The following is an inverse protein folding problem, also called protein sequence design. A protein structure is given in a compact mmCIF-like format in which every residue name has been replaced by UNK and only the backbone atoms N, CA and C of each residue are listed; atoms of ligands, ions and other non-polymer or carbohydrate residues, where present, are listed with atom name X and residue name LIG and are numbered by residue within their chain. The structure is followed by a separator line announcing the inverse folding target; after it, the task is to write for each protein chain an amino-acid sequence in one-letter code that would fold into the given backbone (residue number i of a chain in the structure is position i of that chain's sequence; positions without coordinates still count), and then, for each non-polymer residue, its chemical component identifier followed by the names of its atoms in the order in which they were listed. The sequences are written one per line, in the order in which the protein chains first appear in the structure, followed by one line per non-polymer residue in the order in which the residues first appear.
data_IF_739244779127
#
_entry.id   IF_739244779127
#
_cell.length_a   1.000
_cell.length_b   1.000
_cell.length_c   1.000
_cell.angle_alpha   90.00
_cell.angle_beta   90.00
_cell.angle_gamma   90.00
#
_symmetry.space_group_name_H-M   'P 1'
#
loop_
_entity.id
_entity.type
_entity.pdbx_description
1 polymer ?
#
# COMPACT_ATOMS: atom_id res chain seq x y z
N UNK A 1 -36.63 19.52 67.73
CA UNK A 1 -35.40 20.08 67.38
C UNK A 1 -34.69 19.16 66.39
N UNK A 2 -34.80 19.76 65.00
CA UNK A 2 -34.04 18.56 64.11
C UNK A 2 -32.52 18.80 63.76
N UNK A 3 -32.04 17.90 63.88
CA UNK A 3 -30.29 18.28 63.96
C UNK A 3 -29.52 18.61 62.53
N UNK A 4 -29.87 19.60 62.30
CA UNK A 4 -29.08 20.21 60.79
C UNK A 4 -27.69 19.42 60.24
N UNK A 5 -27.30 18.92 61.66
CA UNK A 5 -25.86 18.31 61.38
C UNK A 5 -25.78 16.98 60.37
N UNK A 6 -27.17 16.49 60.21
CA UNK A 6 -27.30 14.98 59.80
C UNK A 6 -27.53 15.21 58.25
N UNK A 7 -27.96 16.43 58.26
CA UNK A 7 -28.34 16.66 55.98
C UNK A 7 -27.01 16.80 55.64
N UNK A 8 -26.01 17.94 56.09
CA UNK A 8 -25.10 17.90 55.79
C UNK A 8 -24.03 16.89 55.23
N UNK A 9 -24.33 15.69 55.72
CA UNK A 9 -23.16 14.29 55.69
C UNK A 9 -23.79 13.55 54.56
N UNK A 10 -25.52 13.41 54.32
CA UNK A 10 -25.49 12.90 53.42
C UNK A 10 -25.34 13.29 51.49
N UNK A 11 -25.34 15.06 51.56
CA UNK A 11 -25.34 15.53 50.18
C UNK A 11 -23.67 15.38 49.61
N UNK A 12 -22.91 14.81 50.69
CA UNK A 12 -21.22 15.23 49.79
C UNK A 12 -20.82 13.67 49.30
N UNK A 13 -21.63 12.78 49.91
CA UNK A 13 -21.22 11.37 49.22
C UNK A 13 -22.18 10.64 48.27
N UNK A 14 -22.85 12.07 47.53
CA UNK A 14 -23.61 11.79 46.06
C UNK A 14 -23.18 12.22 44.92
N UNK A 15 -21.98 13.13 44.80
CA UNK A 15 -21.44 13.94 43.91
C UNK A 15 -19.73 13.59 43.49
N UNK A 16 -19.33 12.38 44.59
CA UNK A 16 -18.39 11.46 43.57
C UNK A 16 -17.81 10.42 43.02
N UNK A 17 -20.06 10.28 42.49
CA UNK A 17 -19.56 8.57 41.95
C UNK A 17 -19.57 9.03 40.10
N UNK A 18 -19.72 10.14 39.71
CA UNK A 18 -20.00 10.09 38.15
C UNK A 18 -19.07 11.09 37.46
N UNK A 19 -17.60 10.35 37.18
CA UNK A 19 -16.32 10.91 36.95
C UNK A 19 -15.65 9.57 36.07
N UNK A 20 -15.95 8.59 36.23
CA UNK A 20 -15.35 7.66 35.90
C UNK A 20 -16.59 6.87 34.58
N UNK A 21 -16.09 7.68 33.64
CA UNK A 21 -16.96 7.24 32.47
C UNK A 21 -16.74 7.98 31.19
N UNK A 22 -15.54 8.06 30.99
CA UNK A 22 -15.39 8.30 28.82
C UNK A 22 -13.79 8.05 28.87
N UNK A 23 -13.03 7.41 28.81
CA UNK A 23 -12.15 6.90 27.81
C UNK A 23 -11.78 5.67 27.56
N UNK A 24 -12.89 5.20 26.97
CA UNK A 24 -12.80 3.80 25.82
C UNK A 24 -13.47 4.86 24.33
N UNK A 25 -12.21 5.46 23.99
CA UNK A 25 -12.37 6.11 22.55
C UNK A 25 -11.97 4.80 22.04
N UNK A 26 -12.50 5.02 20.80
CA UNK A 26 -12.02 4.05 20.42
C UNK A 26 -10.66 3.48 19.98
N UNK A 27 -9.67 2.58 20.45
CA UNK A 27 -8.26 2.03 20.36
C UNK A 27 -8.02 2.68 19.09
N UNK A 28 -6.81 3.54 18.70
CA UNK A 28 -6.66 4.26 17.52
C UNK A 28 -6.22 2.82 16.34
N UNK A 29 -6.86 2.57 16.21
CA UNK A 29 -6.63 1.18 15.03
C UNK A 29 -5.38 1.38 14.49
N UNK A 30 -4.27 0.25 14.99
CA UNK A 30 -2.79 0.60 14.30
C UNK A 30 -3.17 0.74 12.96
N UNK A 31 -2.24 1.78 12.00
CA UNK A 31 -2.93 2.09 10.66
C UNK A 31 -2.37 0.58 9.95
N UNK A 32 -3.04 -0.23 9.48
CA UNK A 32 -3.10 -1.52 8.57
C UNK A 32 -3.08 -0.98 7.68
N UNK A 33 -1.99 -1.39 6.33
CA UNK A 33 -2.80 -0.78 5.15
C UNK A 33 -3.84 -1.96 4.24
N UNK A 34 -3.94 -3.04 5.16
CA UNK A 34 -4.87 -4.13 4.59
C UNK A 34 -6.04 -3.58 4.38
N UNK A 35 -7.19 -3.50 3.43
CA UNK A 35 -8.47 -2.99 3.57
C UNK A 35 -8.48 -1.58 3.33
N UNK A 36 -7.55 -0.44 3.37
CA UNK A 36 -7.17 0.93 1.97
C UNK A 36 -7.73 0.28 1.18
N UNK A 37 -8.37 1.69 0.52
CA UNK A 37 -8.38 2.07 -1.06
C UNK A 37 -7.17 2.49 -1.66
N UNK A 38 -6.42 2.18 -2.33
CA UNK A 38 -5.46 3.34 -2.98
C UNK A 38 -5.99 3.70 -3.95
N UNK A 39 -5.69 5.14 -4.05
CA UNK A 39 -5.90 5.99 -5.61
C UNK A 39 -5.10 6.23 -6.06
N UNK A 40 -4.93 6.15 -7.53
CA UNK A 40 -4.07 6.11 -8.73
C UNK A 40 -4.08 7.50 -8.71
N UNK A 41 -4.80 8.33 -8.60
CA UNK A 41 -4.79 9.68 -9.27
C UNK A 41 -4.80 10.07 -10.72
N UNK A 42 -4.03 11.08 -11.46
CA UNK A 42 -3.28 11.37 -12.51
C UNK A 42 -1.79 10.74 -12.53
N UNK A 43 -1.49 9.16 -13.01
CA UNK A 43 -0.61 8.96 -13.12
C UNK A 43 -0.05 8.65 -15.05
N UNK A 44 1.17 9.06 -14.88
CA UNK A 44 1.99 8.26 -16.45
C UNK A 44 2.42 7.55 -16.58
N UNK A 45 2.46 6.37 -17.33
CA UNK A 45 3.28 5.64 -17.47
C UNK A 45 4.83 5.63 -18.23
N UNK A 46 5.83 5.15 -17.47
CA UNK A 46 7.51 5.25 -17.44
C UNK A 46 7.60 5.28 -19.41
N UNK A 47 7.01 4.40 -19.77
CA UNK A 47 6.82 3.78 -21.58
C UNK A 47 6.31 4.92 -22.07
N UNK A 48 5.51 5.65 -21.63
CA UNK A 48 4.60 6.86 -22.01
C UNK A 48 4.15 8.05 -21.52
N UNK A 49 4.79 8.81 -21.20
CA UNK A 49 4.38 10.11 -20.34
C UNK A 49 3.35 10.89 -20.96
N UNK A 50 3.15 10.80 -22.42
CA UNK A 50 1.75 11.58 -22.34
C UNK A 50 0.51 10.86 -22.64
N UNK A 51 0.25 9.51 -22.08
CA UNK A 51 -1.39 8.76 -21.83
C UNK A 51 -1.16 9.26 -20.34
N UNK A 52 -2.42 9.29 -19.75
CA UNK A 52 -2.89 9.54 -18.71
C UNK A 52 -3.99 7.91 -17.75
N UNK A 53 -3.10 7.76 -17.23
CA UNK A 53 -4.03 6.15 -16.12
C UNK A 53 -4.50 7.63 -15.28
N UNK A 54 -5.66 6.67 -14.69
CA UNK A 54 -6.95 7.51 -13.79
C UNK A 54 -7.54 6.11 -12.67
N UNK A 55 -7.19 5.16 -13.29
CA UNK A 55 -7.80 4.07 -12.53
C UNK A 55 -7.61 2.79 -12.52
N UNK A 56 -7.64 1.68 -11.09
CA UNK A 56 -7.08 0.26 -11.58
C UNK A 56 -7.47 -0.19 -11.98
N UNK A 57 -9.03 -0.35 -12.84
CA UNK A 57 -9.16 -1.52 -13.91
C UNK A 57 -8.60 -0.80 -15.43
N UNK A 58 -8.36 0.38 -15.55
CA UNK A 58 -7.44 0.26 -16.40
C UNK A 58 -6.56 -0.01 -16.20
N UNK A 59 -5.42 -0.57 -15.88
CA UNK A 59 -3.91 -0.73 -15.50
C UNK A 59 -4.64 -2.81 -15.23
N UNK A 60 -5.04 -3.14 -14.09
CA UNK A 60 -5.68 -4.41 -13.90
C UNK A 60 -5.02 -5.34 -15.28
N UNK A 61 -5.83 -5.21 -16.74
CA UNK A 61 -5.87 -5.87 -17.53
C UNK A 61 -6.82 -6.94 -17.79
N UNK A 62 -7.90 -6.70 -16.91
CA UNK A 62 -8.76 -8.01 -16.96
C UNK A 62 -8.38 -8.79 -15.49
N UNK A 63 -7.16 -8.99 -15.08
CA UNK A 63 -7.00 -9.54 -13.72
C UNK A 63 -7.83 -9.35 -12.65
N UNK A 64 -8.15 -10.19 -11.91
CA UNK A 64 -8.90 -9.55 -10.59
C UNK A 64 -8.06 -9.29 -9.29
N UNK A 65 -6.50 -9.25 -9.37
CA UNK A 65 -5.32 -8.52 -8.47
C UNK A 65 -4.40 -7.78 -9.19
N UNK A 66 -3.89 -7.01 -8.17
CA UNK A 66 -2.51 -6.14 -8.64
C UNK A 66 -1.46 -6.15 -8.14
N UNK A 67 -0.22 -6.77 -8.45
CA UNK A 67 1.03 -6.62 -7.59
C UNK A 67 1.76 -5.10 -7.89
N UNK A 68 1.38 -4.12 -6.75
CA UNK A 68 1.91 -2.83 -7.01
C UNK A 68 2.73 -2.88 -6.01
N UNK A 69 4.04 -2.47 -7.13
CA UNK A 69 5.80 -3.13 -6.77
C UNK A 69 5.89 -1.10 -6.80
N UNK A 70 6.67 -0.96 -5.38
CA UNK A 70 7.21 0.41 -5.63
C UNK A 70 8.82 0.42 -5.47
N UNK A 71 9.42 0.27 -6.61
CA UNK A 71 11.06 0.51 -6.84
C UNK A 71 11.54 1.80 -7.62
N UNK A 72 13.12 1.44 -7.62
CA UNK A 72 13.76 2.29 -7.98
C UNK A 72 15.15 2.36 -8.93
N UNK A 73 15.54 2.93 -9.80
CA UNK A 73 17.19 2.05 -10.52
C UNK A 73 18.26 2.32 -9.59
N UNK A 74 18.30 2.63 -8.39
CA UNK A 74 19.66 3.24 -7.35
C UNK A 74 19.35 2.08 -6.59
N UNK A 75 17.89 0.79 -6.21
CA UNK A 75 17.58 0.14 -5.17
C UNK A 75 18.51 -0.93 -5.65
N UNK A 76 19.15 -1.63 -5.14
CA UNK A 76 19.82 -2.84 -5.73
C UNK A 76 18.99 -4.34 -5.58
N UNK A 77 18.11 -4.19 -4.40
CA UNK A 77 17.32 -5.17 -3.97
C UNK A 77 16.22 -4.88 -5.04
N UNK A 78 15.88 -3.80 -5.52
CA UNK A 78 14.54 -4.15 -6.41
C UNK A 78 15.15 -4.69 -8.19
N UNK A 79 16.37 -4.26 -8.21
CA UNK A 79 16.84 -4.51 -9.62
C UNK A 79 17.22 -5.92 -9.26
N UNK A 80 17.32 -6.54 -8.46
CA UNK A 80 17.54 -8.31 -8.23
C UNK A 80 16.15 -8.70 -8.13
N UNK A 81 14.97 -8.38 -7.90
CA UNK A 81 13.99 -9.26 -8.23
C UNK A 81 13.23 -8.50 -9.40
N UNK A 82 13.28 -8.06 -10.15
CA UNK A 82 13.04 -7.12 -11.06
C UNK A 82 12.75 -8.08 -12.53
N UNK A 83 13.62 -9.13 -12.52
CA UNK A 83 13.80 -10.42 -13.19
C UNK A 83 12.96 -11.73 -12.64
N UNK A 84 12.96 -11.47 -11.84
CA UNK A 84 11.86 -12.88 -11.16
C UNK A 84 9.96 -11.82 -11.54
N UNK A 85 10.06 -10.92 -11.63
CA UNK A 85 8.72 -10.52 -11.53
C UNK A 85 8.65 -10.52 -13.38
N UNK A 86 9.74 -10.46 -14.06
CA UNK A 86 9.50 -10.78 -15.55
C UNK A 86 9.19 -12.05 -16.04
N UNK A 87 9.75 -12.94 -15.19
CA UNK A 87 9.46 -14.79 -15.09
C UNK A 87 8.24 -14.58 -14.87
N UNK A 88 7.64 -14.10 -13.49
CA UNK A 88 6.52 -14.36 -12.83
C UNK A 88 5.43 -13.96 -14.34
N UNK A 89 5.41 -12.59 -14.88
CA UNK A 89 4.41 -12.09 -15.70
C UNK A 89 4.35 -13.04 -16.93
N UNK A 90 5.81 -13.35 -17.66
CA UNK A 90 5.87 -14.26 -18.64
C UNK A 90 5.20 -15.71 -18.68
N UNK A 91 4.99 -16.21 -16.98
CA UNK A 91 4.07 -17.47 -17.28
C UNK A 91 3.51 -17.88 -17.22
N UNK A 92 2.93 -18.60 -17.51
CA UNK A 92 1.56 -19.29 -18.02
C UNK A 92 0.63 -18.81 -17.37
N UNK A 93 -0.36 -17.74 -17.23
CA UNK A 93 -1.83 -17.20 -16.81
C UNK A 93 -1.34 -17.03 -15.57
N UNK A 94 -0.55 -15.58 -15.62
CA UNK A 94 0.24 -15.17 -13.75
C UNK A 94 -1.35 -14.34 -12.93
N UNK A 95 -1.70 -14.95 -11.95
CA UNK A 95 -2.72 -14.78 -11.17
C UNK A 95 -2.87 -13.13 -11.14
N UNK A 96 -1.86 -12.28 -11.37
CA UNK A 96 -2.26 -11.03 -10.90
C UNK A 96 -1.56 -10.05 -11.66
N UNK A 97 -1.97 -8.72 -12.38
CA UNK A 97 -1.02 -8.42 -13.38
C UNK A 97 0.33 -7.34 -12.33
N UNK A 98 1.20 -7.39 -12.73
CA UNK A 98 2.27 -6.61 -11.91
C UNK A 98 2.26 -5.13 -12.55
N UNK A 99 2.36 -4.05 -11.76
CA UNK A 99 2.14 -2.78 -11.80
C UNK A 99 3.30 -2.00 -10.97
N UNK A 100 4.29 -0.97 -11.50
CA UNK A 100 5.57 -0.52 -11.28
C UNK A 100 4.94 1.19 -10.17
N UNK A 101 5.74 1.44 -9.30
CA UNK A 101 5.49 2.83 -9.10
C UNK A 101 6.77 3.28 -8.95
N UNK A 102 7.43 4.08 -9.60
CA UNK A 102 8.53 4.66 -9.54
C UNK A 102 8.91 5.72 -8.58
N UNK A 103 9.41 4.93 -7.32
CA UNK A 103 10.16 5.46 -6.41
C UNK A 103 10.94 6.58 -5.87
N UNK A 104 10.78 7.74 -5.65
CA UNK A 104 12.08 9.15 -5.26
C UNK A 104 13.36 8.87 -6.62
N UNK A 105 12.60 8.55 -7.65
CA UNK A 105 13.73 8.24 -9.15
C UNK A 105 13.72 8.74 -9.92
N UNK A 106 14.44 9.17 -11.06
CA UNK A 106 14.38 10.30 -12.28
C UNK A 106 13.97 9.05 -13.40
N UNK A 107 13.36 9.59 -14.40
CA UNK A 107 12.62 8.62 -15.37
C UNK A 107 13.86 8.09 -16.38
N UNK A 108 14.64 8.88 -16.77
CA UNK A 108 15.68 8.35 -17.70
C UNK A 108 17.03 7.60 -16.85
N UNK A 109 16.81 7.34 -15.71
CA UNK A 109 17.76 6.08 -15.13
C UNK A 109 16.65 4.93 -14.80
N UNK A 110 15.70 4.96 -14.42
CA UNK A 110 14.09 3.87 -14.86
C UNK A 110 14.08 3.42 -15.68
N UNK A 111 14.01 4.46 -17.11
CA UNK A 111 13.70 3.81 -17.86
C UNK A 111 15.01 2.81 -18.36
N UNK A 112 15.79 3.48 -18.55
CA UNK A 112 17.24 2.19 -18.58
C UNK A 112 17.22 1.09 -17.57
N UNK A 113 17.55 1.06 -16.75
CA UNK A 113 17.24 0.10 -15.46
C UNK A 113 15.88 -1.05 -15.82
N UNK A 114 14.47 -0.31 -16.28
CA UNK A 114 13.76 -1.30 -17.11
C UNK A 114 13.70 -1.80 -17.96
N UNK A 115 14.63 -1.25 -19.04
CA UNK A 115 14.69 -1.92 -20.27
C UNK A 115 16.01 -3.07 -19.94
N UNK A 116 17.17 -2.95 -19.29
CA UNK A 116 17.97 -3.67 -18.92
C UNK A 116 17.54 -5.16 -18.47
N UNK A 117 16.74 -4.51 -17.30
CA UNK A 117 16.28 -5.76 -16.78
C UNK A 117 15.39 -6.30 -17.05
N UNK A 118 14.20 -6.02 -18.25
CA UNK A 118 13.32 -6.57 -18.89
C UNK A 118 11.85 -6.21 -18.27
N UNK A 119 11.66 -5.17 -17.19
CA UNK A 119 10.82 -4.87 -16.50
C UNK A 119 9.59 -3.68 -18.19
N UNK A 120 9.18 -5.17 -18.75
CA UNK A 120 7.61 -5.02 -19.29
C UNK A 120 6.74 -4.11 -19.28
N UNK A 121 6.35 -4.48 -17.80
CA UNK A 121 4.83 -3.75 -17.33
C UNK A 121 5.57 -2.84 -17.19
N UNK A 122 3.82 -2.06 -17.24
CA UNK A 122 3.57 -0.71 -16.99
C UNK A 122 4.28 -0.07 -15.69
N UNK A 123 4.96 1.04 -15.62
CA UNK A 123 5.48 1.37 -14.43
C UNK A 123 4.99 3.08 -14.40
N UNK A 124 4.02 3.70 -13.59
CA UNK A 124 3.75 4.37 -13.39
C UNK A 124 4.99 5.22 -12.44
N UNK A 125 4.91 6.71 -13.04
CA UNK A 125 6.06 8.09 -12.72
C UNK A 125 4.71 8.87 -11.91
N UNK A 126 5.50 8.30 -10.84
CA UNK A 126 4.88 9.59 -9.16
C UNK A 126 5.57 10.34 -9.31
N UNK A 127 5.14 11.35 -9.81
CA UNK A 127 6.12 12.24 -9.91
C UNK A 127 5.56 13.60 -8.33
N UNK A 128 4.68 13.80 -7.77
CA UNK A 128 4.42 14.33 -6.68
C UNK A 128 4.02 13.77 -5.27
N UNK A 129 4.57 12.19 -5.83
CA UNK A 129 4.53 11.07 -4.57
C UNK A 129 3.31 10.90 -4.25
N UNK A 130 1.92 11.27 -4.84
CA UNK A 130 0.54 10.80 -4.42
C UNK A 130 -0.05 9.62 -3.93
N UNK A 131 0.80 9.03 -4.60
CA UNK A 131 0.94 6.98 -4.97
C UNK A 131 1.66 7.19 -3.79
N UNK A 132 2.80 6.58 -3.88
CA UNK A 132 3.84 6.66 -2.45
C UNK A 132 3.22 7.38 -1.17
N UNK A 133 2.72 8.44 -0.93
CA UNK A 133 2.43 9.04 0.31
C UNK A 133 0.85 8.73 1.03
N UNK A 134 0.67 7.51 0.44
CA UNK A 134 -0.80 6.35 0.96
C UNK A 134 -0.23 5.27 1.64
N UNK A 135 0.95 4.77 1.27
CA UNK A 135 1.61 3.41 2.59
C UNK A 135 2.90 4.16 2.79
N UNK A 136 3.06 3.87 4.16
CA UNK A 136 4.01 3.73 4.53
C UNK A 136 5.57 3.50 4.06
N UNK A 137 5.72 3.79 2.80
CA UNK A 137 7.35 3.30 2.28
C UNK A 137 8.02 4.67 2.68
N UNK A 138 9.23 3.42 3.48
CA UNK A 138 9.95 4.26 4.12
C UNK A 138 11.49 3.40 3.24
N UNK A 139 11.47 2.33 2.60
CA UNK A 139 12.71 1.85 1.54
C UNK A 139 11.62 1.32 0.69
N UNK A 140 12.72 0.41 -0.81
CA UNK A 140 12.04 0.03 -1.57
C UNK A 140 13.09 -1.62 -1.34
N UNK A 141 12.48 -2.21 -1.96
CA UNK A 141 11.44 -2.72 -3.28
C UNK A 141 10.11 -3.04 -1.46
N UNK A 142 8.96 -2.25 -1.71
CA UNK A 142 7.55 -2.93 -1.46
C UNK A 142 6.78 -2.92 -2.30
N UNK A 143 5.93 -4.63 -1.79
CA UNK A 143 5.06 -4.63 -2.97
C UNK A 143 3.67 -5.17 -2.22
N UNK A 144 2.47 -3.96 -2.81
CA UNK A 144 1.37 -4.62 -2.78
C UNK A 144 -0.03 -5.79 -3.39
N UNK A 145 -0.44 -6.11 -2.69
CA UNK A 145 -1.13 -6.98 -3.00
C UNK A 145 -2.60 -6.27 -3.27
N UNK A 146 -3.35 -5.74 -4.15
CA UNK A 146 -4.68 -5.13 -4.55
C UNK A 146 -5.34 -6.44 -5.26
N UNK A 147 -6.93 -5.71 -4.82
CA UNK A 147 -7.60 -6.33 -5.43
C UNK A 147 -7.95 -5.23 -6.75
N UNK A 148 -8.87 -5.51 -8.09
CA UNK A 148 -9.08 -4.99 -9.26
C UNK A 148 -9.85 -3.57 -8.74
N UNK A 149 -10.05 -2.97 -7.50
CA UNK A 149 -10.72 -1.40 -7.52
C UNK A 149 -9.45 -1.14 -6.31
N UNK A 150 -8.23 -1.61 -6.35
CA UNK A 150 -7.64 -0.82 -5.78
C UNK A 150 -7.40 -0.99 -4.27
N UNK A 151 -8.27 -1.74 -3.79
CA UNK A 151 -8.48 -2.61 -2.10
C UNK A 151 -7.35 -3.11 -1.98
N UNK A 152 -6.54 -3.06 -0.52
CA UNK A 152 -4.90 -3.74 -0.46
C UNK A 152 -5.49 -4.95 0.57
N UNK A 153 -4.84 -5.98 -0.14
CA UNK A 153 -5.26 -7.43 0.23
C UNK A 153 -4.29 -7.78 0.47
N UNK A 154 -3.06 -7.78 0.92
CA UNK A 154 -2.07 -7.81 1.62
C UNK A 154 -0.38 -6.89 1.08
N UNK A 155 0.54 -6.92 1.71
CA UNK A 155 1.34 -6.27 1.21
C UNK A 155 3.00 -7.06 1.98
N UNK A 156 3.80 -6.67 0.96
CA UNK A 156 5.69 -7.05 1.60
C UNK A 156 6.91 -6.37 1.03
N UNK A 157 7.08 -6.27 2.46
CA UNK A 157 8.40 -5.70 2.51
C UNK A 157 9.82 -5.99 2.15
N UNK A 158 10.63 -5.61 1.53
CA UNK A 158 11.47 -6.39 1.38
C UNK A 158 11.36 -6.97 -0.40
N UNK A 159 12.53 -7.58 -0.87
CA UNK A 159 12.57 -7.80 -2.07
C UNK A 159 12.02 -9.59 -1.64
N UNK A 160 11.35 -10.32 -3.28
CA UNK A 160 11.16 -11.37 -3.66
C UNK A 160 12.46 -12.25 -3.98
N UNK A 161 12.47 -13.29 -3.76
CA UNK A 161 13.40 -14.16 -4.00
C UNK A 161 13.43 -15.54 -4.77
N UNK A 162 12.09 -15.76 -5.44
CA UNK A 162 11.89 -16.31 -5.92
C UNK A 162 10.27 -16.19 -6.54
N UNK A 163 10.19 -17.16 -8.03
CA UNK A 163 9.08 -16.44 -8.68
C UNK A 163 7.81 -17.22 -8.00
N UNK A 164 8.26 -18.35 -7.31
CA UNK A 164 7.09 -19.38 -6.26
C UNK A 164 6.92 -18.45 -5.53
N UNK A 165 7.64 -17.56 -4.63
CA UNK A 165 7.36 -16.58 -3.45
C UNK A 165 6.02 -15.57 -4.27
N UNK A 166 6.67 -15.40 -5.59
CA UNK A 166 5.23 -14.26 -6.26
C UNK A 166 4.48 -14.48 -6.22
N UNK A 167 4.26 -15.68 -6.94
CA UNK A 167 3.11 -16.51 -7.32
C UNK A 167 1.78 -16.79 -5.78
N UNK A 168 2.84 -17.35 -4.43
CA UNK A 168 2.01 -17.41 -3.77
C UNK A 168 1.43 -16.61 -2.85
N UNK A 169 2.00 -15.13 -3.13
CA UNK A 169 1.84 -13.64 -2.39
C UNK A 169 0.51 -13.18 -3.54
N UNK A 170 0.72 -13.49 -4.87
CA UNK A 170 0.08 -13.35 -5.83
C UNK A 170 -1.38 -13.63 -5.83
N UNK A 171 -1.80 -14.99 -4.90
CA UNK A 171 -3.11 -15.99 -5.38
C UNK A 171 -3.32 -15.53 -3.80
N UNK A 172 -2.54 -14.47 -2.54
CA UNK A 172 -3.66 -14.12 -1.82
C UNK A 172 -3.94 -14.85 -0.56
N UNK A 173 -3.84 -14.41 0.26
CA UNK A 173 -4.78 -14.78 1.73
C UNK A 173 -5.98 -15.96 1.03
#
# INVERSE_FOLDING_TARGET
MINLARIRRAAIALLAASLIAACTGPAASSDTLIGRTMRIGEAHPLSDPTTTITSWPDVAGGNQRILLNFWASWCIPCRDEIPLLFDYTSSFAPGATVLGVLYKDSVGPAAATAAELGATWVTLIDADGAIAAQVPVNAAPLTLLLDANGVVLDYRVGPFTSVAEIAEFADGP
#
